data_IF_057228832678
#
_entry.id   IF_057228832678
#
_cell.length_a   1.000
_cell.length_b   1.000
_cell.length_c   1.000
_cell.angle_alpha   90.00
_cell.angle_beta   90.00
_cell.angle_gamma   90.00
#
_symmetry.space_group_name_H-M   'P 1'
#
loop_
_entity.id
_entity.type
_entity.pdbx_description
1 polymer ?
#
# COMPACT_ATOMS: atom_id res chain seq x y z
N UNK A 1 9.59 -5.22 21.46
CA UNK A 1 10.32 -5.81 20.35
C UNK A 1 9.02 -5.13 19.12
N UNK A 2 9.25 -4.06 18.61
CA UNK A 2 8.52 -3.13 17.79
C UNK A 2 8.15 -3.25 16.28
N UNK A 3 7.68 -3.57 15.60
CA UNK A 3 7.64 -3.64 14.00
C UNK A 3 7.62 -1.97 13.69
N UNK A 4 8.78 -2.13 12.81
CA UNK A 4 9.15 -0.42 12.02
C UNK A 4 8.50 -0.06 10.95
N UNK A 5 8.89 -1.33 9.96
CA UNK A 5 8.73 -0.79 8.42
C UNK A 5 8.91 -2.51 7.60
N UNK A 6 8.17 -2.87 6.67
CA UNK A 6 7.86 -3.56 5.71
C UNK A 6 8.70 -2.84 4.64
N UNK A 7 9.31 -3.15 4.00
CA UNK A 7 10.33 -2.30 2.68
C UNK A 7 9.64 -3.34 1.49
N UNK A 8 9.39 -2.56 0.15
CA UNK A 8 8.79 -3.18 -1.37
C UNK A 8 9.61 -2.40 -2.01
N UNK A 9 9.65 -3.04 -2.99
CA UNK A 9 10.42 -2.45 -4.38
C UNK A 9 9.31 -1.69 -5.78
N UNK A 10 9.61 -0.44 -6.00
CA UNK A 10 8.65 0.29 -7.39
C UNK A 10 9.30 0.74 -7.71
N UNK A 11 9.25 0.76 -9.25
CA UNK A 11 9.69 1.26 -10.69
C UNK A 11 9.27 2.75 -10.61
N UNK A 12 8.01 2.70 -9.67
CA UNK A 12 7.73 4.25 -9.79
C UNK A 12 7.57 5.22 -8.98
N UNK A 13 8.10 5.55 -8.39
CA UNK A 13 8.15 6.08 -6.54
C UNK A 13 7.03 6.96 -6.72
N UNK A 14 6.81 7.69 -8.05
CA UNK A 14 5.49 9.13 -8.05
C UNK A 14 4.38 8.22 -7.72
N UNK A 15 4.28 7.26 -8.50
CA UNK A 15 2.64 6.35 -8.28
C UNK A 15 2.73 5.75 -7.35
N UNK A 16 3.72 5.20 -6.85
CA UNK A 16 3.54 4.13 -5.05
C UNK A 16 2.87 5.40 -4.01
N UNK A 17 3.84 6.43 -4.42
CA UNK A 17 3.81 7.29 -3.21
C UNK A 17 1.98 8.02 -3.34
N UNK A 18 1.53 8.22 -4.64
CA UNK A 18 0.05 8.69 -4.75
C UNK A 18 -0.80 7.42 -4.60
N UNK A 19 -0.42 6.73 -4.47
CA UNK A 19 -1.63 5.46 -4.17
C UNK A 19 -1.73 5.35 -2.96
N UNK A 20 -0.38 5.26 -1.77
CA UNK A 20 -0.45 5.51 -0.44
C UNK A 20 -1.15 6.60 -0.11
N UNK A 21 -0.46 7.64 -0.29
CA UNK A 21 -1.31 8.65 -0.19
C UNK A 21 -2.96 8.99 -0.39
N UNK A 22 -3.46 8.17 -1.50
CA UNK A 22 -5.36 7.97 -1.52
C UNK A 22 -5.44 7.16 -0.51
N UNK A 23 -4.86 6.26 0.00
CA UNK A 23 -5.22 5.15 1.15
C UNK A 23 -5.17 5.81 2.59
N UNK A 24 -4.78 7.19 2.72
CA UNK A 24 -4.69 7.92 3.76
C UNK A 24 -2.90 7.75 4.19
N UNK A 25 -2.16 7.35 4.17
CA UNK A 25 -0.75 7.62 4.28
C UNK A 25 -0.26 9.03 3.68
N UNK A 26 0.97 8.99 4.55
CA UNK A 26 1.82 10.46 4.08
C UNK A 26 3.42 9.77 4.19
N UNK A 27 3.87 10.51 3.01
CA UNK A 27 5.38 10.35 2.92
C UNK A 27 5.86 11.30 4.01
N UNK A 28 6.38 10.43 5.09
CA UNK A 28 7.21 11.29 6.39
C UNK A 28 8.85 11.11 6.13
N UNK A 29 9.83 10.83 5.48
CA UNK A 29 10.87 10.63 5.27
C UNK A 29 11.13 9.97 3.64
N UNK A 30 12.44 10.45 3.07
CA UNK A 30 12.81 10.47 1.72
C UNK A 30 14.04 10.26 2.39
N UNK A 31 14.88 9.35 1.53
CA UNK A 31 16.48 9.50 1.85
C UNK A 31 17.19 9.41 0.40
N UNK A 32 17.92 9.47 -0.40
CA UNK A 32 18.54 9.22 -1.51
C UNK A 32 20.39 8.37 -1.16
N UNK A 33 20.33 6.96 -1.72
CA UNK A 33 21.59 6.58 -1.34
C UNK A 33 22.27 6.40 -2.13
N UNK A 34 23.15 7.27 -2.56
CA UNK A 34 24.26 7.64 -3.78
C UNK A 34 25.02 6.24 -4.31
N UNK A 35 25.44 5.82 -3.16
CA UNK A 35 26.47 4.13 -2.96
C UNK A 35 25.36 2.99 -3.51
N UNK A 36 24.30 3.08 -2.40
CA UNK A 36 23.29 1.92 -3.66
C UNK A 36 22.20 2.36 -4.57
N UNK A 37 22.49 3.54 -5.18
CA UNK A 37 22.04 4.46 -6.40
C UNK A 37 20.26 3.58 -6.16
N UNK A 38 20.12 4.26 -5.17
CA UNK A 38 18.73 3.87 -4.69
C UNK A 38 17.97 5.03 -3.96
N UNK A 39 16.40 5.26 -4.19
CA UNK A 39 15.85 6.03 -3.06
C UNK A 39 14.85 6.09 -2.25
N UNK A 40 14.62 5.59 -0.88
CA UNK A 40 13.69 5.46 -0.40
C UNK A 40 12.85 6.47 0.14
N UNK A 41 11.54 5.62 0.63
CA UNK A 41 10.37 6.86 0.46
C UNK A 41 9.73 6.49 1.98
N UNK A 42 9.23 6.58 2.75
CA UNK A 42 8.50 6.15 4.25
C UNK A 42 7.25 6.71 3.83
N UNK A 43 6.17 6.16 3.90
CA UNK A 43 4.86 6.22 3.90
C UNK A 43 4.67 5.63 5.33
N UNK A 44 3.80 6.81 5.74
CA UNK A 44 3.76 6.68 7.58
C UNK A 44 1.63 6.66 7.47
N UNK A 45 1.21 5.70 7.95
CA UNK A 45 -0.44 6.26 8.39
C UNK A 45 -0.54 7.46 9.44
N UNK A 46 -1.75 8.32 9.77
CA UNK A 46 -1.87 9.43 10.54
C UNK A 46 -1.31 8.75 11.80
N UNK A 47 -1.42 7.39 12.23
CA UNK A 47 -1.33 7.03 13.81
C UNK A 47 0.68 6.82 13.76
N UNK A 48 1.12 6.94 12.75
CA UNK A 48 3.13 6.81 12.84
C UNK A 48 3.37 5.80 13.50
N UNK A 49 2.81 4.61 13.90
CA UNK A 49 3.07 3.53 14.33
C UNK A 49 3.99 2.39 13.52
N UNK A 50 4.07 2.71 12.11
CA UNK A 50 4.84 2.02 11.21
C UNK A 50 4.31 2.54 9.87
N UNK A 51 5.64 2.24 9.25
CA UNK A 51 6.18 2.79 7.98
C UNK A 51 6.19 1.43 6.71
N UNK A 52 5.49 1.60 5.30
CA UNK A 52 6.15 0.94 4.42
C UNK A 52 7.23 1.68 3.54
N UNK A 53 8.06 0.92 3.64
CA UNK A 53 9.49 1.95 2.88
C UNK A 53 9.73 1.46 0.95
N UNK A 54 8.79 2.24 0.47
CA UNK A 54 9.40 2.20 -0.84
C UNK A 54 11.08 2.52 -1.33
N UNK A 55 11.31 1.23 -1.93
CA UNK A 55 12.47 1.46 -2.67
C UNK A 55 12.47 1.39 -4.07
N UNK A 56 12.92 2.61 -4.95
CA UNK A 56 13.56 2.84 -6.14
C UNK A 56 14.95 2.77 -6.26
N UNK A 57 14.95 1.69 -6.86
CA UNK A 57 16.92 1.40 -7.42
C UNK A 57 16.81 2.42 -8.91
N UNK A 58 17.74 3.22 -9.13
CA UNK A 58 17.83 3.85 -10.20
C UNK A 58 17.84 3.46 -11.49
N UNK A 59 17.33 3.98 -12.42
CA UNK A 59 17.15 3.46 -13.76
C UNK A 59 16.50 1.95 -14.12
N UNK A 60 15.97 1.59 -12.83
CA UNK A 60 14.70 0.64 -13.05
C UNK A 60 13.45 0.90 -13.54
N UNK A 61 13.06 0.60 -14.61
CA UNK A 61 11.95 1.20 -15.66
C UNK A 61 10.90 -0.23 -15.72
N UNK A 62 11.36 -1.58 -15.11
CA UNK A 62 10.74 -2.41 -15.70
C UNK A 62 9.90 -3.15 -14.55
N UNK A 63 8.77 -3.72 -14.65
CA UNK A 63 8.20 -4.14 -13.18
C UNK A 63 9.22 -5.04 -12.56
N UNK A 64 9.06 -5.05 -11.11
CA UNK A 64 9.49 -6.34 -10.42
C UNK A 64 9.23 -7.14 -10.15
N UNK A 65 9.10 -8.65 -10.20
CA UNK A 65 8.94 -9.73 -9.86
C UNK A 65 8.53 -9.83 -8.23
N UNK A 66 6.89 -10.24 -8.46
CA UNK A 66 5.98 -10.27 -6.89
C UNK A 66 6.54 -12.07 -6.66
N UNK A 67 7.11 -13.02 -7.29
CA UNK A 67 7.07 -14.19 -6.51
C UNK A 67 5.64 -14.29 -6.26
N UNK A 68 6.29 -15.76 -5.10
CA UNK A 68 4.79 -16.24 -4.51
C UNK A 68 4.54 -16.06 -3.37
N UNK A 69 5.50 -15.54 -2.25
CA UNK A 69 5.42 -15.86 -1.03
C UNK A 69 4.65 -14.78 -0.26
N UNK A 70 4.81 -13.26 -0.23
CA UNK A 70 4.07 -12.19 -0.32
C UNK A 70 2.68 -12.46 -0.53
N UNK A 71 1.98 -12.56 0.81
CA UNK A 71 0.96 -12.05 0.22
C UNK A 71 -0.27 -11.07 0.22
N UNK A 72 -0.06 -9.70 1.33
CA UNK A 72 -0.74 -8.83 1.18
C UNK A 72 0.03 -7.49 2.44
N UNK A 73 -0.35 -6.40 2.09
CA UNK A 73 -0.59 -5.57 3.34
C UNK A 73 -2.12 -5.29 3.42
N UNK A 74 -2.20 -4.73 4.61
CA UNK A 74 -3.71 -5.20 5.22
C UNK A 74 -3.67 -3.74 5.96
N UNK A 75 -5.12 -2.96 6.06
CA UNK A 75 -5.55 -1.86 6.72
C UNK A 75 -6.48 -1.74 7.40
N UNK A 76 -6.66 -1.53 8.75
CA UNK A 76 -8.29 -1.33 8.46
C UNK A 76 -8.55 0.51 8.12
N UNK A 77 -9.64 0.30 7.66
CA UNK A 77 -10.29 1.68 6.99
C UNK A 77 -11.76 2.04 7.09
N UNK A 78 -12.17 3.41 7.58
CA UNK A 78 -13.32 3.65 8.09
C UNK A 78 -14.22 3.91 7.48
N UNK A 79 -14.30 4.14 6.18
CA UNK A 79 -15.01 4.11 5.19
C UNK A 79 -14.38 3.49 4.31
N UNK A 80 -14.89 2.24 4.32
CA UNK A 80 -14.41 1.03 2.90
C UNK A 80 -14.73 1.77 1.80
N UNK A 81 -16.01 1.91 1.59
CA UNK A 81 -16.79 2.05 0.22
C UNK A 81 -16.04 3.56 -0.16
N UNK A 82 -16.06 4.33 0.21
CA UNK A 82 -15.59 5.78 -0.17
C UNK A 82 -13.71 5.12 -0.29
N UNK A 83 -12.96 4.60 0.53
CA UNK A 83 -11.57 4.62 0.12
C UNK A 83 -11.51 4.25 -1.08
N UNK A 84 -12.37 2.24 -1.08
CA UNK A 84 -11.92 2.12 -2.45
C UNK A 84 -12.09 2.68 -3.27
N UNK A 85 -13.29 3.09 -3.57
CA UNK A 85 -13.94 4.36 -4.90
C UNK A 85 -12.72 5.21 -5.22
N UNK A 86 -12.69 5.65 -4.25
CA UNK A 86 -10.93 6.55 -4.45
C UNK A 86 -9.62 6.20 -5.14
N UNK A 87 -9.23 5.07 -4.53
CA UNK A 87 -8.02 4.17 -5.07
C UNK A 87 -8.59 3.50 -6.65
N UNK A 88 -9.37 2.83 -6.61
CA UNK A 88 -9.91 2.80 -7.86
C UNK A 88 -10.23 3.66 -9.14
N UNK A 89 -10.64 5.22 -8.63
CA UNK A 89 -10.69 5.85 -9.71
C UNK A 89 -9.31 6.53 -9.60
N UNK A 90 -8.74 6.56 -8.75
CA UNK A 90 -6.90 7.04 -8.99
C UNK A 90 -6.08 6.02 -9.68
N UNK A 91 -6.72 4.90 -10.11
CA UNK A 91 -5.59 3.60 -10.83
C UNK A 91 -5.56 2.94 -10.49
N UNK A 92 -5.78 2.71 -9.06
CA UNK A 92 -5.40 1.17 -8.44
C UNK A 92 -5.80 0.06 -9.21
N UNK A 93 -5.54 -0.67 -9.11
CA UNK A 93 -5.64 -2.33 -9.60
C UNK A 93 -7.07 -2.79 -8.77
N UNK A 94 -7.73 -3.26 -9.96
CA UNK A 94 -8.81 -4.44 -9.01
C UNK A 94 -8.24 -5.91 -9.05
N UNK A 95 -8.59 -5.81 -7.74
CA UNK A 95 -8.06 -7.22 -7.72
C UNK A 95 -8.39 -7.85 -6.49
N UNK A 96 -8.64 -9.63 -6.60
CA UNK A 96 -9.09 -9.95 -5.36
C UNK A 96 -10.78 -10.08 -5.88
N UNK A 97 -11.37 -8.87 -5.03
CA UNK A 97 -12.97 -8.76 -4.22
C UNK A 97 -13.38 -7.25 -4.42
N UNK A 98 -13.94 -6.74 -4.70
CA UNK A 98 -14.72 -5.35 -4.05
C UNK A 98 -15.59 -5.52 -2.62
N UNK A 99 -15.97 -4.29 -2.30
CA UNK A 99 -16.12 -4.47 -0.80
C UNK A 99 -17.63 -5.38 -0.72
N UNK A 100 -17.07 -6.51 0.06
CA UNK A 100 -18.15 -7.44 0.58
C UNK A 100 -17.65 -8.46 2.06
N UNK A 101 -18.41 -8.67 2.70
CA UNK A 101 -17.89 -9.61 3.67
C UNK A 101 -17.42 -10.32 3.71
N UNK A 102 -15.94 -11.07 4.35
CA UNK A 102 -15.51 -12.27 3.88
C UNK A 102 -16.25 -13.34 4.32
N UNK A 103 -17.23 -13.07 5.30
CA UNK A 103 -17.75 -14.64 5.69
C UNK A 103 -19.09 -13.82 6.96
N UNK A 104 -20.20 -14.34 6.26
CA UNK A 104 -21.67 -14.24 7.00
C UNK A 104 -21.92 -12.77 6.96
N UNK A 105 -22.21 -12.07 8.44
CA UNK A 105 -22.22 -10.84 8.26
C UNK A 105 -21.10 -10.09 9.01
N UNK A 106 -19.85 -10.46 8.96
CA UNK A 106 -18.68 -10.07 9.74
C UNK A 106 -18.29 -8.88 8.76
N UNK A 107 -17.11 -7.86 9.14
CA UNK A 107 -16.62 -6.70 8.47
C UNK A 107 -16.51 -7.19 7.36
N UNK A 108 -17.06 -6.11 6.58
CA UNK A 108 -16.35 -6.24 4.71
C UNK A 108 -15.01 -6.23 4.61
N UNK A 109 -14.35 -6.28 3.41
CA UNK A 109 -13.17 -6.27 3.03
C UNK A 109 -13.40 -6.22 1.71
N UNK A 110 -12.08 -5.78 1.58
CA UNK A 110 -11.78 -5.38 -0.26
C UNK A 110 -10.50 -5.65 -0.27
N UNK A 111 -9.98 -5.68 -1.73
CA UNK A 111 -8.45 -5.50 -2.09
C UNK A 111 -8.47 -5.20 -3.36
N UNK A 112 -7.88 -4.02 -3.75
CA UNK A 112 -7.08 -3.08 -4.55
C UNK A 112 -5.12 -4.15 -4.82
N UNK A 113 -4.84 -3.40 -5.94
CA UNK A 113 -3.34 -3.22 -5.99
C UNK A 113 -2.47 -2.10 -6.45
N UNK A 114 -1.91 -1.69 -5.45
CA UNK A 114 -0.97 -1.02 -5.94
C UNK A 114 -0.29 -0.86 -6.98
N UNK A 115 0.71 0.82 -7.60
CA UNK A 115 1.20 0.01 -9.27
C UNK A 115 2.38 -1.03 -9.03
N UNK A 116 2.63 -1.60 -8.51
CA UNK A 116 3.87 -2.40 -8.63
C UNK A 116 3.27 -3.31 -8.83
N UNK A 117 1.74 -3.97 -8.69
CA UNK A 117 1.33 -5.03 -8.36
C UNK A 117 0.70 -5.68 -6.80
N UNK A 118 1.59 -5.05 -5.85
CA UNK A 118 1.33 -5.27 -4.09
C UNK A 118 -0.67 -5.51 -4.08
N UNK A 119 -0.52 -6.61 -3.78
CA UNK A 119 -2.20 -6.78 -3.17
C UNK A 119 -2.35 -5.92 -1.58
N UNK A 120 -3.38 -5.29 -1.72
CA UNK A 120 -3.97 -4.37 -0.55
C UNK A 120 -5.14 -4.36 -0.40
N UNK A 121 -5.62 -5.23 0.99
CA UNK A 121 -6.58 -5.66 1.37
C UNK A 121 -6.88 -4.39 2.54
N UNK A 122 -8.20 -4.18 2.30
CA UNK A 122 -8.56 -2.99 3.08
C UNK A 122 -9.75 -3.29 3.97
N UNK A 123 -10.26 -3.20 5.36
CA UNK A 123 -10.65 -4.27 5.95
C UNK A 123 -11.82 -3.18 7.03
N UNK A 124 -12.87 -3.39 6.26
CA UNK A 124 -13.82 -2.16 7.13
C UNK A 124 -13.30 -2.37 9.26
N UNK A 125 -13.47 -1.17 9.93
CA UNK A 125 -13.09 -1.10 10.59
C UNK A 125 -14.83 -0.49 11.33
N UNK A 126 -15.05 -1.74 12.19
CA UNK A 126 -16.47 -1.24 12.77
C UNK A 126 -15.76 -1.03 14.41
N UNK A 127 -16.40 0.41 14.52
CA UNK A 127 -16.11 1.12 15.63
C UNK A 127 -17.01 0.38 17.04
N UNK A 128 -16.08 0.62 17.99
CA UNK A 128 -16.65 -0.28 19.21
C UNK A 128 -15.50 0.12 20.02
#
# INVERSE_FOLDING_TARGET
>A
MKFVHAATRTKDPGAAVRFYELLGMRESRRSELSKNKATLVFMEPPEGNFAIELVYNWGKDTPYDGGERFGHFAFHVEDLDGTYRRLVEGGAGEVGRPPAPLQGEGPRIAFVADPDGNWVELIEHRGG
#
